data_IF_132011469265
#
_entry.id   IF_132011469265
#
_cell.length_a   1.000
_cell.length_b   1.000
_cell.length_c   1.000
_cell.angle_alpha   90.00
_cell.angle_beta   90.00
_cell.angle_gamma   90.00
#
_symmetry.space_group_name_H-M   'P 1'
#
loop_
_entity.id
_entity.type
_entity.pdbx_description
1 polymer ?
#
# COMPACT_ATOMS: atom_id res chain seq x y z
N UNK A 1 2.56 6.91 5.48
CA UNK A 1 1.94 7.86 5.92
C UNK A 1 -0.02 6.37 6.33
N UNK A 2 -0.27 6.29 5.38
CA UNK A 2 -1.71 5.65 5.79
C UNK A 2 -1.49 4.44 6.90
N UNK A 3 -0.54 3.40 6.65
CA UNK A 3 0.00 1.95 7.70
C UNK A 3 -0.19 3.05 8.56
N UNK A 4 1.11 4.13 8.98
CA UNK A 4 1.10 4.63 10.61
C UNK A 4 0.18 5.11 10.82
N UNK A 5 -0.60 6.28 9.58
CA UNK A 5 -2.00 6.82 10.75
C UNK A 5 -3.18 5.83 11.24
N UNK A 6 -3.25 4.64 10.60
CA UNK A 6 -3.64 3.57 10.64
C UNK A 6 -3.48 3.00 12.54
N UNK A 7 -2.22 2.90 12.72
CA UNK A 7 -2.26 2.03 13.77
C UNK A 7 -2.02 3.47 15.08
N UNK A 8 -1.64 4.44 14.77
CA UNK A 8 -2.08 5.82 15.35
C UNK A 8 -3.60 6.05 15.37
N UNK A 9 -5.05 5.51 14.61
CA UNK A 9 -5.75 5.49 14.76
C UNK A 9 -6.57 4.21 15.43
N UNK A 10 -6.72 2.95 15.46
CA UNK A 10 -6.67 1.70 15.59
C UNK A 10 -5.20 1.20 15.94
N UNK A 11 -5.41 1.03 17.34
CA UNK A 11 -3.49 0.49 17.26
C UNK A 11 -4.48 -0.94 18.52
N UNK A 12 -5.49 -1.35 18.53
CA UNK A 12 -6.28 -2.18 18.79
C UNK A 12 -6.34 -3.05 18.38
N UNK A 13 -7.27 -2.34 16.70
CA UNK A 13 -6.75 -3.97 15.53
C UNK A 13 -5.44 -4.41 15.01
N UNK A 14 -4.00 -3.48 15.09
CA UNK A 14 -3.39 -4.09 15.09
C UNK A 14 -2.99 -5.54 16.47
N UNK A 15 -2.72 -5.05 17.88
CA UNK A 15 -2.67 -6.02 18.63
C UNK A 15 -3.60 -7.30 18.92
N UNK A 16 -4.52 -6.92 18.71
CA UNK A 16 -5.79 -7.97 18.76
C UNK A 16 -5.33 -8.76 17.51
N UNK A 17 -4.62 -8.59 16.24
CA UNK A 17 -4.18 -9.72 15.31
C UNK A 17 -3.18 -10.17 14.84
N UNK A 18 -2.52 -9.45 15.88
CA UNK A 18 -0.42 -10.40 15.62
C UNK A 18 0.09 -9.00 14.81
N UNK A 19 -0.44 -7.78 14.34
CA UNK A 19 0.13 -7.08 13.15
C UNK A 19 1.46 -6.33 14.25
N UNK A 20 2.35 -6.07 13.24
CA UNK A 20 3.22 -4.97 13.55
C UNK A 20 3.34 -4.07 12.69
N UNK A 21 3.05 -2.73 13.11
CA UNK A 21 3.32 -1.77 12.06
C UNK A 21 4.40 -1.33 12.04
N UNK A 22 4.71 -1.07 10.38
CA UNK A 22 5.88 -0.56 9.63
C UNK A 22 6.30 0.74 8.93
N UNK A 23 4.84 1.00 8.68
CA UNK A 23 4.69 2.37 8.01
C UNK A 23 5.66 3.59 8.20
N UNK A 24 5.69 4.58 7.55
CA UNK A 24 6.85 5.38 7.66
C UNK A 24 5.80 6.38 6.92
N UNK A 25 5.74 7.46 7.26
CA UNK A 25 5.46 8.31 6.91
C UNK A 25 5.96 9.17 5.59
N UNK A 26 6.05 9.11 4.39
CA UNK A 26 6.02 9.78 3.06
C UNK A 26 7.32 9.12 2.40
N UNK A 27 7.60 7.85 3.10
CA UNK A 27 8.37 6.71 2.61
C UNK A 27 7.99 6.51 0.87
N UNK A 28 9.11 6.71 -0.21
CA UNK A 28 8.59 5.71 -1.25
C UNK A 28 9.58 4.36 -1.17
N UNK A 29 9.08 2.78 -2.53
CA UNK A 29 9.17 2.33 -2.40
C UNK A 29 10.35 1.75 -2.41
N UNK A 30 11.32 2.59 -2.42
CA UNK A 30 12.99 2.96 -2.66
C UNK A 30 13.60 2.58 -0.98
N UNK A 31 12.62 3.34 -0.20
CA UNK A 31 13.19 3.39 0.73
C UNK A 31 12.72 2.35 1.93
N UNK A 32 11.43 1.55 1.65
CA UNK A 32 11.14 0.54 2.27
C UNK A 32 11.22 -0.67 1.63
N UNK A 33 11.92 -0.87 0.52
CA UNK A 33 13.55 -2.16 -0.25
C UNK A 33 14.55 -2.10 0.64
N UNK A 34 14.96 -0.71 1.17
CA UNK A 34 16.26 -0.34 1.83
C UNK A 34 16.01 -0.99 3.14
N UNK A 35 14.62 -0.96 3.94
CA UNK A 35 15.18 -1.18 5.05
C UNK A 35 14.48 -2.95 5.76
N UNK A 36 13.88 -3.34 4.17
CA UNK A 36 13.23 -4.62 3.83
C UNK A 36 13.91 -5.56 4.53
N UNK A 37 15.03 -5.84 4.92
CA UNK A 37 15.62 -6.85 6.10
C UNK A 37 15.94 -6.58 7.63
N UNK A 38 15.73 -5.11 7.90
CA UNK A 38 16.05 -4.98 9.25
C UNK A 38 13.99 -4.70 10.12
N UNK A 39 13.00 -4.62 9.09
CA UNK A 39 11.81 -4.18 9.53
C UNK A 39 10.83 -5.35 8.72
N UNK A 40 11.51 -6.40 8.43
CA UNK A 40 10.19 -7.53 7.96
C UNK A 40 11.07 -8.85 8.11
N UNK A 41 12.48 -9.00 7.37
CA UNK A 41 13.26 -10.57 7.08
C UNK A 41 13.60 -10.84 9.24
N UNK A 42 14.29 -9.96 9.60
CA UNK A 42 14.81 -9.71 11.38
C UNK A 42 13.62 -10.22 11.92
N UNK A 43 12.13 -10.15 11.55
CA UNK A 43 11.38 -10.37 12.61
C UNK A 43 10.78 -11.28 12.37
N UNK A 44 11.00 -12.14 11.41
CA UNK A 44 10.51 -13.57 10.55
C UNK A 44 8.96 -13.64 11.09
N UNK A 45 8.58 -12.53 9.79
CA UNK A 45 6.52 -12.60 10.24
C UNK A 45 6.46 -13.75 10.11
N UNK A 46 5.06 -14.70 9.41
CA UNK A 46 4.42 -15.13 8.69
C UNK A 46 4.01 -14.38 7.61
N UNK A 47 3.72 -13.42 7.49
CA UNK A 47 2.91 -12.47 6.79
C UNK A 47 4.00 -11.35 6.26
N UNK A 48 4.23 -10.52 5.43
CA UNK A 48 4.29 -9.33 4.69
C UNK A 48 3.14 -8.74 4.17
N UNK A 49 2.38 -7.54 4.77
CA UNK A 49 1.46 -6.77 3.82
C UNK A 49 2.46 -5.68 3.52
N UNK A 50 2.09 -5.33 1.79
CA UNK A 50 2.55 -4.50 1.33
C UNK A 50 1.57 -3.65 0.76
N UNK A 51 1.67 -2.34 1.08
CA UNK A 51 0.49 -0.86 0.58
C UNK A 51 2.23 -0.32 0.18
N UNK A 52 2.16 0.07 -0.94
CA UNK A 52 3.04 1.21 -1.24
C UNK A 52 2.90 1.39 -2.93
N UNK A 53 3.40 2.95 -3.00
CA UNK A 53 3.43 3.65 -3.93
C UNK A 53 3.13 5.06 -4.36
N UNK A 54 1.55 5.24 -3.55
CA UNK A 54 1.31 6.67 -3.43
C UNK A 54 2.37 7.55 -3.32
N UNK A 55 3.13 7.23 -2.85
CA UNK A 55 4.07 8.63 -2.32
C UNK A 55 5.50 8.39 -3.57
N UNK A 56 5.38 7.71 -4.14
CA UNK A 56 5.83 7.45 -5.36
C UNK A 56 5.50 7.83 -6.63
N UNK A 57 4.31 8.25 -7.02
CA UNK A 57 3.42 8.95 -7.76
C UNK A 57 2.73 9.88 -7.42
N UNK A 58 3.64 10.46 -6.01
CA UNK A 58 2.92 11.75 -5.59
C UNK A 58 4.63 12.39 -6.17
N UNK A 59 5.63 11.52 -6.37
CA UNK A 59 6.87 12.37 -6.45
C UNK A 59 7.54 12.93 -5.06
N UNK A 60 7.56 12.37 -4.15
CA UNK A 60 7.70 12.62 -2.76
C UNK A 60 9.22 12.59 -2.71
N UNK A 61 10.19 11.59 -3.42
CA UNK A 61 11.54 11.43 -3.61
C UNK A 61 12.14 11.39 -4.68
N UNK A 62 11.28 12.74 -6.00
CA UNK A 62 11.64 12.81 -7.11
C UNK A 62 11.03 11.86 -8.22
N UNK A 63 11.08 12.28 -9.75
CA UNK A 63 10.16 11.96 -10.11
C UNK A 63 11.03 9.54 -10.40
N UNK A 64 9.96 9.27 -11.05
CA UNK A 64 10.33 7.80 -10.90
C UNK A 64 9.05 7.34 -11.80
N UNK A 65 9.54 6.12 -12.10
CA UNK A 65 8.81 5.73 -13.60
C UNK A 65 7.73 4.46 -12.90
N UNK A 66 6.25 3.87 -13.33
CA UNK A 66 5.51 3.05 -12.44
C UNK A 66 6.11 1.65 -12.01
N UNK A 67 6.80 1.35 -13.85
CA UNK A 67 7.56 0.50 -14.26
C UNK A 67 8.69 -0.21 -13.13
N UNK A 68 9.63 1.17 -12.28
CA UNK A 68 10.50 1.01 -11.21
C UNK A 68 9.67 0.92 -10.30
N UNK A 69 8.65 1.63 -10.02
CA UNK A 69 7.93 1.63 -8.56
C UNK A 69 7.29 -0.06 -8.50
N UNK A 70 7.04 -0.90 -10.02
CA UNK A 70 6.55 -2.36 -9.65
C UNK A 70 7.54 -2.53 -9.19
N UNK A 71 8.80 -2.61 -10.24
CA UNK A 71 10.26 -3.55 -9.69
C UNK A 71 10.34 -3.69 -8.14
N UNK A 72 10.73 -2.38 -7.87
CA UNK A 72 11.02 -2.42 -6.18
C UNK A 72 9.75 -3.14 -5.28
N UNK A 73 8.47 -3.55 -5.99
CA UNK A 73 7.35 -3.76 -4.97
C UNK A 73 7.45 -5.70 -5.30
N UNK A 74 8.35 -5.59 -6.23
CA UNK A 74 8.42 -7.05 -6.59
C UNK A 74 9.54 -7.76 -5.82
N UNK A 75 10.86 -7.19 -5.95
CA UNK A 75 12.17 -7.11 -5.12
C UNK A 75 12.08 -7.31 -3.61
N UNK A 76 10.66 -6.12 -3.29
CA UNK A 76 10.31 -6.70 -1.90
C UNK A 76 9.78 -8.19 -1.50
N UNK A 77 8.89 -8.16 -2.34
CA UNK A 77 8.19 -9.97 -2.64
C UNK A 77 9.16 -11.20 -2.54
N UNK A 78 10.03 -10.63 -3.25
CA UNK A 78 10.87 -12.25 -3.57
C UNK A 78 12.14 -12.25 -2.84
N UNK A 79 12.44 -11.30 -1.87
CA UNK A 79 13.02 -11.08 -0.98
C UNK A 79 11.87 -12.04 0.54
N UNK A 80 11.05 -11.37 0.60
CA UNK A 80 10.36 -12.03 1.26
C UNK A 80 10.15 -13.78 1.26
N UNK A 81 9.82 -13.94 0.16
CA UNK A 81 9.80 -15.04 -0.48
C UNK A 81 10.63 -16.03 -0.19
N UNK A 82 11.70 -15.83 -0.99
CA UNK A 82 13.22 -16.33 0.08
C UNK A 82 13.52 -16.52 1.21
N UNK A 83 12.93 -15.80 1.96
CA UNK A 83 13.04 -15.79 3.73
C UNK A 83 11.69 -16.27 4.11
N UNK A 84 10.92 -17.46 3.43
CA UNK A 84 9.60 -17.86 3.81
C UNK A 84 8.77 -17.31 4.57
N UNK A 85 8.70 -15.90 4.23
CA UNK A 85 7.68 -14.66 4.32
C UNK A 85 6.35 -15.05 3.30
N UNK A 86 5.57 -14.72 3.31
CA UNK A 86 4.36 -14.71 2.62
C UNK A 86 4.26 -13.47 1.93
N UNK A 87 4.09 -12.63 0.63
CA UNK A 87 3.89 -11.83 0.34
C UNK A 87 2.21 -11.47 0.48
N UNK A 88 1.66 -10.65 0.92
CA UNK A 88 0.62 -9.67 0.67
C UNK A 88 0.48 -8.52 0.15
N UNK A 89 0.17 -8.11 -1.26
CA UNK A 89 0.08 -7.26 -2.04
C UNK A 89 -1.09 -6.40 -2.08
N UNK A 90 -1.04 -5.20 -1.46
CA UNK A 90 -2.57 -4.12 -1.37
C UNK A 90 -2.30 -3.42 -2.83
N UNK A 91 -3.24 -3.46 -3.55
CA UNK A 91 -3.72 -2.05 -4.53
C UNK A 91 -3.37 -0.23 -3.67
N UNK A 92 -2.96 0.34 -4.45
CA UNK A 92 -2.52 1.76 -3.96
C UNK A 92 -3.77 1.75 -4.49
N UNK A 93 -4.24 2.69 -3.19
CA UNK A 93 -5.80 3.53 -2.77
C UNK A 93 -5.75 4.32 -3.81
N UNK A 94 -6.85 4.64 -4.47
CA UNK A 94 -7.39 5.61 -5.15
C UNK A 94 -7.05 7.02 -4.30
N UNK A 95 -6.41 7.78 -5.30
CA UNK A 95 -6.15 9.15 -5.76
C UNK A 95 -6.67 9.86 -6.69
N UNK A 96 -7.22 10.85 -7.05
CA UNK A 96 -7.15 12.09 -8.07
C UNK A 96 -6.30 13.07 -7.73
N UNK A 97 -5.85 13.79 -7.02
CA UNK A 97 -4.65 14.48 -6.94
C UNK A 97 -4.09 14.32 -5.30
N UNK A 98 -3.20 14.98 -5.47
CA UNK A 98 -1.95 14.99 -4.20
C UNK A 98 -2.38 16.87 -4.01
N UNK A 99 -2.72 17.10 -2.91
CA UNK A 99 -3.02 18.63 -2.42
C UNK A 99 -1.42 19.48 -2.59
N UNK A 100 -0.28 18.63 -1.78
CA UNK A 100 0.79 19.07 -1.92
C UNK A 100 1.69 18.79 -2.84
N UNK A 101 1.31 18.19 -4.09
CA UNK A 101 2.10 18.30 -5.40
C UNK A 101 0.76 19.03 -6.85
N UNK A 102 0.58 19.51 -7.05
CA UNK A 102 -0.69 20.29 -7.74
C UNK A 102 -0.23 19.74 -9.49
N UNK A 103 0.96 19.62 -9.32
CA UNK A 103 1.89 19.61 -10.67
C UNK A 103 1.73 17.81 -11.18
N UNK A 104 1.69 17.36 -10.33
CA UNK A 104 1.44 15.40 -10.72
C UNK A 104 -0.77 15.31 -11.05
N UNK A 105 -0.77 15.66 -12.18
CA UNK A 105 -1.72 15.58 -12.66
C UNK A 105 -2.78 13.88 -13.26
N UNK A 106 -1.67 13.34 -13.48
CA UNK A 106 -2.15 11.69 -13.88
C UNK A 106 -2.22 10.83 -12.62
N UNK A 107 -2.15 11.25 -11.64
CA UNK A 107 -2.19 10.00 -10.33
C UNK A 107 -2.75 8.62 -10.63
N UNK A 108 -4.40 9.23 -11.05
CA UNK A 108 -5.30 8.14 -10.96
C UNK A 108 -4.91 6.84 -11.98
N UNK A 109 -4.43 7.51 -13.23
CA UNK A 109 -4.12 6.62 -14.36
C UNK A 109 -2.51 5.86 -14.06
N UNK A 110 -1.28 6.70 -13.46
CA UNK A 110 -0.53 6.06 -13.10
C UNK A 110 -0.65 5.20 -11.58
N UNK A 111 -1.50 5.05 -10.89
CA UNK A 111 -2.02 4.18 -9.68
C UNK A 111 -2.87 3.13 -10.40
N UNK A 112 -4.24 3.36 -11.38
CA UNK A 112 -4.85 2.03 -11.86
C UNK A 112 -3.36 1.33 -12.49
N UNK A 113 -2.39 1.61 -13.54
CA UNK A 113 -1.69 1.25 -14.29
C UNK A 113 -0.85 0.08 -13.43
N UNK A 114 -0.41 0.77 -12.22
CA UNK A 114 0.52 0.26 -11.17
C UNK A 114 -0.13 -0.84 -10.60
N UNK A 115 -1.48 -0.69 -10.07
CA UNK A 115 -2.24 -1.64 -9.64
C UNK A 115 -2.87 -2.86 -10.31
N UNK A 116 -3.20 -2.60 -11.63
CA UNK A 116 -3.11 -3.60 -12.62
C UNK A 116 -1.86 -4.91 -13.42
N UNK A 117 -0.44 -4.33 -12.45
CA UNK A 117 0.47 -4.86 -13.04
C UNK A 117 0.73 -5.67 -11.49
N UNK A 118 0.44 -4.92 -10.35
CA UNK A 118 0.50 -5.82 -9.28
C UNK A 118 -0.18 -6.95 -8.94
N UNK A 119 -1.76 -6.52 -9.50
CA UNK A 119 -2.50 -7.82 -9.51
C UNK A 119 -1.90 -8.91 -10.35
N UNK A 120 -1.69 -8.53 -11.44
CA UNK A 120 -0.97 -9.36 -12.49
C UNK A 120 -0.04 -10.37 -12.01
N UNK A 121 1.01 -9.69 -11.19
CA UNK A 121 2.28 -10.69 -10.81
C UNK A 121 1.94 -11.50 -9.45
N UNK A 122 0.66 -10.98 -8.63
CA UNK A 122 0.19 -11.85 -7.51
C UNK A 122 -0.19 -12.85 -7.87
N UNK A 123 -0.77 -13.48 -9.45
CA UNK A 123 -1.79 -13.94 -9.51
C UNK A 123 -0.89 -15.23 -10.51
N UNK A 124 0.14 -14.51 -10.63
CA UNK A 124 1.24 -15.64 -11.41
C UNK A 124 2.18 -16.10 -10.57
N UNK A 125 2.39 -15.26 -9.39
CA UNK A 125 2.81 -16.32 -8.17
C UNK A 125 2.24 -16.73 -7.86
N UNK A 126 1.12 -16.86 -7.39
CA UNK A 126 -0.44 -17.06 -5.99
C UNK A 126 0.35 -16.06 -5.42
N UNK A 127 0.66 -15.14 -5.13
CA UNK A 127 0.32 -14.32 -3.82
C UNK A 127 -0.95 -13.90 -3.67
N UNK A 128 -1.46 -13.28 -2.23
CA UNK A 128 -2.30 -13.00 -1.61
C UNK A 128 -2.20 -11.36 -2.54
N UNK A 129 -3.35 -11.02 -3.16
CA UNK A 129 -3.92 -9.81 -3.47
C UNK A 129 -5.15 -9.13 -2.80
N UNK A 130 -4.50 -8.01 -2.39
CA UNK A 130 -5.73 -7.63 -1.29
C UNK A 130 -6.32 -6.03 -2.21
N UNK A 131 -7.39 -6.10 -2.51
CA UNK A 131 -8.08 -5.07 -3.79
C UNK A 131 -8.71 -3.70 -3.14
N UNK A 132 -8.06 -2.87 -2.04
CA UNK A 132 -8.22 -1.97 -1.72
C UNK A 132 -9.00 -0.92 -2.82
N UNK A 133 -8.72 -0.44 -3.91
CA UNK A 133 -8.70 0.30 -4.86
C UNK A 133 -10.10 0.07 -5.47
N UNK A 134 -10.35 -1.07 -6.24
CA UNK A 134 -11.64 -1.14 -6.62
C UNK A 134 -13.15 -0.90 -5.33
N UNK A 135 -12.76 -1.34 -4.29
CA UNK A 135 -14.13 -1.13 -3.52
C UNK A 135 -13.73 0.01 -2.41
N UNK A 136 -12.98 0.83 -2.70
CA UNK A 136 -13.02 2.75 -2.21
C UNK A 136 -12.66 3.63 -3.20
N UNK A 137 -13.02 3.38 -4.82
CA UNK A 137 -12.85 4.38 -5.45
C UNK A 137 -14.38 4.75 -5.71
N UNK A 138 -14.27 6.28 -6.46
CA UNK A 138 -15.58 7.02 -7.10
C UNK A 138 -15.73 6.76 -8.33
N UNK A 139 -16.34 7.26 -8.94
CA UNK A 139 -16.73 7.52 -10.56
C UNK A 139 -15.00 8.08 -11.04
N UNK A 140 -14.82 9.22 -10.44
CA UNK A 140 -13.38 9.98 -11.18
C UNK A 140 -11.83 8.89 -10.39
N UNK A 141 -11.93 7.81 -9.99
CA UNK A 141 -11.12 7.06 -9.44
C UNK A 141 -10.36 7.90 -8.22
N UNK A 142 -10.77 8.55 -7.69
CA UNK A 142 -10.68 9.34 -6.25
C UNK A 142 -10.89 8.39 -5.39
N UNK A 143 -10.38 9.03 -3.99
CA UNK A 143 -10.87 8.40 -2.66
C UNK A 143 -12.17 9.42 -2.19
N UNK A 144 -12.74 9.28 -1.60
CA UNK A 144 -14.09 10.05 -1.61
C UNK A 144 -13.86 10.57 0.03
N UNK A 145 -14.88 12.07 0.35
CA UNK A 145 -14.49 12.81 1.44
C UNK A 145 -15.33 11.44 2.55
N UNK A 146 -15.79 11.13 2.50
CA UNK A 146 -16.77 9.91 3.71
C UNK A 146 -15.49 9.09 4.35
N UNK A 147 -14.50 8.92 3.52
CA UNK A 147 -13.59 7.87 3.82
C UNK A 147 -12.35 8.55 3.87
N UNK A 148 -12.11 9.41 3.78
CA UNK A 148 -10.79 10.69 3.62
C UNK A 148 -10.89 11.98 4.27
N UNK A 149 -9.97 12.64 4.41
CA UNK A 149 -9.80 13.74 5.10
C UNK A 149 -9.25 14.87 3.79
N UNK A 150 -8.81 14.42 3.19
CA UNK A 150 -7.92 15.24 2.32
C UNK A 150 -7.67 14.43 0.69
N UNK A 151 -8.42 13.16 0.46
CA UNK A 151 -8.42 12.17 -0.89
C UNK A 151 -7.27 11.70 -0.73
N UNK A 152 -6.52 11.54 0.14
CA UNK A 152 -5.25 10.67 0.29
C UNK A 152 -4.86 10.16 1.61
N UNK A 153 -5.31 10.10 2.75
CA UNK A 153 -5.01 9.73 3.83
C UNK A 153 -6.45 9.33 4.42
N UNK A 154 -6.70 8.05 5.08
CA UNK A 154 -8.21 7.87 5.56
C UNK A 154 -8.62 8.29 6.75
N UNK A 155 -9.77 8.38 7.23
CA UNK A 155 -10.60 8.92 8.51
C UNK A 155 -10.95 7.30 8.81
N UNK A 156 -11.76 7.50 10.28
CA UNK A 156 -11.86 6.41 10.86
C UNK A 156 -13.05 5.22 9.66
N UNK A 157 -13.82 5.38 8.90
CA UNK A 157 -14.78 5.00 8.52
C UNK A 157 -13.79 4.38 7.60
N UNK A 158 -12.74 5.23 6.89
CA UNK A 158 -12.03 4.25 5.79
C UNK A 158 -11.72 3.40 6.28
N UNK A 159 -10.85 3.53 7.70
CA UNK A 159 -10.00 1.97 7.80
C UNK A 159 -11.03 1.02 8.45
N UNK A 160 -11.74 1.23 8.77
CA UNK A 160 -13.10 0.10 8.99
C UNK A 160 -12.81 -0.43 7.57
N UNK A 161 -12.79 -0.08 6.59
CA UNK A 161 -13.42 -0.66 5.00
C UNK A 161 -11.92 -1.54 5.11
N UNK A 162 -10.99 -0.98 4.96
CA UNK A 162 -9.39 -1.81 4.83
C UNK A 162 -9.06 -2.65 5.85
N UNK A 163 -9.68 -2.69 6.99
CA UNK A 163 -9.75 -3.36 8.00
C UNK A 163 -10.72 -4.62 7.69
N UNK A 164 -11.79 -4.71 7.59
CA UNK A 164 -12.80 -6.00 7.06
C UNK A 164 -12.19 -6.52 6.41
N UNK A 165 -11.54 -5.96 4.53
CA UNK A 165 -11.31 -6.56 3.51
C UNK A 165 -9.69 -7.09 3.74
N UNK A 166 -9.09 -6.68 4.10
CA UNK A 166 -7.46 -7.67 4.95
C UNK A 166 -7.95 -8.25 5.62
N UNK A 167 -8.67 -8.70 6.93
CA UNK A 167 -9.01 -9.68 7.42
C UNK A 167 -9.46 -10.94 6.80
N UNK A 168 -10.37 -10.69 5.70
CA UNK A 168 -11.13 -11.67 4.72
C UNK A 168 -9.81 -12.26 4.13
N UNK A 169 -8.94 -11.67 3.58
CA UNK A 169 -7.83 -12.16 2.69
C UNK A 169 -6.94 -13.14 3.02
N UNK A 170 -6.82 -12.61 4.39
CA UNK A 170 -5.72 -13.65 5.33
C UNK A 170 -6.23 -14.69 5.99
N UNK A 171 -7.68 -15.39 5.75
CA UNK A 171 -8.60 -16.48 6.37
C UNK A 171 -7.85 -17.46 5.27
#
# INVERSE_FOLDING_TARGET
>A
SITQCWYDADPGFFNNNNFACRGISGQTTSHMLARMRKDVVNLHPKYVVILAGTNDIAKNNGFIEVDDIFCNIVSMCEIAKVNKIKPVICSVLPVKKYHWRPEVTDCADRIIRLNSMLEEYARENRFTYVDYHSVMKDEENGLPEKWSYDGVHLNGDGYDIIEAIILKALK
#
